data_IF_420246672659
#
_entry.id   IF_420246672659
#
_cell.length_a   1.000
_cell.length_b   1.000
_cell.length_c   1.000
_cell.angle_alpha   90.00
_cell.angle_beta   90.00
_cell.angle_gamma   90.00
#
_symmetry.space_group_name_H-M   'P 1'
#
loop_
_entity.id
_entity.type
_entity.pdbx_description
1 polymer ?
#
# COMPACT_ATOMS: atom_id res chain seq x y z
N UNK A 1 -6.61 13.55 -0.52
CA UNK A 1 -5.21 13.33 -0.15
C UNK A 1 -4.78 13.96 -1.36
N UNK A 2 -3.77 14.89 -1.09
CA UNK A 2 -2.78 15.86 -1.97
C UNK A 2 -1.40 16.14 -1.84
N UNK A 3 -0.62 16.73 -2.44
CA UNK A 3 0.57 17.40 -1.86
C UNK A 3 1.10 18.02 -0.77
N UNK A 4 -0.04 18.83 -0.15
CA UNK A 4 -0.40 19.52 0.80
C UNK A 4 -0.21 18.12 1.94
N UNK A 5 -0.62 17.29 1.73
CA UNK A 5 -0.54 16.07 3.35
C UNK A 5 0.64 15.34 3.58
N UNK A 6 0.37 14.86 4.50
CA UNK A 6 1.59 13.76 4.45
C UNK A 6 0.33 12.44 5.02
N UNK A 7 1.53 10.90 4.52
CA UNK A 7 0.87 9.83 4.97
C UNK A 7 1.74 8.89 5.46
N UNK A 8 0.89 8.43 6.50
CA UNK A 8 1.62 7.48 7.27
C UNK A 8 0.81 6.34 7.03
N UNK A 9 1.54 5.24 6.87
CA UNK A 9 1.45 4.04 6.03
C UNK A 9 1.77 2.95 7.55
N UNK A 10 0.54 2.40 8.04
CA UNK A 10 -0.22 1.71 9.46
C UNK A 10 0.03 0.18 8.87
N UNK A 11 0.62 -0.87 9.38
CA UNK A 11 0.08 -1.88 9.14
C UNK A 11 -0.73 -2.71 10.51
N UNK A 12 -2.07 -2.63 10.49
CA UNK A 12 -2.85 -2.92 11.75
C UNK A 12 -2.48 -3.78 12.57
N UNK A 13 -2.12 -5.07 12.10
CA UNK A 13 -1.55 -5.87 13.02
C UNK A 13 -0.19 -6.04 13.59
N UNK A 14 0.48 -5.03 13.14
CA UNK A 14 2.00 -4.62 13.93
C UNK A 14 1.94 -3.20 14.34
N UNK A 15 0.64 -2.68 14.41
CA UNK A 15 0.96 -1.37 15.12
C UNK A 15 0.87 -0.89 16.37
N UNK A 16 -0.76 -1.99 17.19
CA UNK A 16 -0.87 -1.80 18.44
C UNK A 16 -2.21 -2.66 18.87
N UNK A 17 -2.14 -3.39 19.84
CA UNK A 17 -3.26 -3.68 20.11
C UNK A 17 -4.18 -3.14 21.43
N UNK A 18 -5.05 -2.44 20.59
CA UNK A 18 -6.07 -1.73 21.86
C UNK A 18 -7.34 -3.00 22.67
N UNK A 19 -7.83 -3.89 21.41
CA UNK A 19 -8.71 -5.41 21.88
C UNK A 19 -7.81 -6.32 22.13
N UNK A 20 -7.44 -7.05 23.00
CA UNK A 20 -6.93 -8.16 23.22
C UNK A 20 -7.88 -9.34 22.68
N UNK A 21 -9.25 -8.88 23.12
CA UNK A 21 -10.09 -10.37 23.00
C UNK A 21 -10.50 -10.13 21.66
N UNK A 22 -10.50 -9.60 20.69
CA UNK A 22 -10.52 -10.15 19.48
C UNK A 22 -9.24 -10.27 18.42
N UNK A 23 -8.08 -10.69 19.54
CA UNK A 23 -6.92 -11.06 18.46
C UNK A 23 -7.18 -13.02 18.14
N UNK A 24 -8.08 -13.82 18.57
CA UNK A 24 -8.46 -15.29 18.02
C UNK A 24 -9.87 -14.98 18.28
N UNK A 25 -10.52 -15.23 17.03
CA UNK A 25 -11.68 -16.02 16.66
C UNK A 25 -11.86 -17.12 16.13
N UNK A 26 -12.16 -17.67 17.34
CA UNK A 26 -12.22 -19.36 16.91
C UNK A 26 -12.80 -19.75 15.78
N UNK A 27 -14.01 -19.18 14.86
CA UNK A 27 -14.30 -19.78 13.59
C UNK A 27 -13.83 -19.20 12.39
N UNK A 28 -12.44 -18.54 12.53
CA UNK A 28 -11.76 -17.88 11.43
C UNK A 28 -10.28 -19.07 11.58
N UNK A 29 -9.66 -19.46 10.29
CA UNK A 29 -8.94 -20.15 9.82
C UNK A 29 -7.69 -20.08 10.54
N UNK A 30 -7.03 -19.00 10.67
CA UNK A 30 -5.97 -18.47 11.38
C UNK A 30 -6.20 -18.12 12.98
N UNK A 31 -6.68 -18.86 14.01
CA UNK A 31 -6.87 -19.11 15.32
C UNK A 31 -5.87 -18.69 16.35
N UNK A 32 -4.47 -17.91 15.84
CA UNK A 32 -3.94 -17.93 16.55
C UNK A 32 -3.22 -16.76 16.59
N UNK A 33 -2.64 -16.39 17.42
CA UNK A 33 -1.68 -15.35 17.61
C UNK A 33 -0.26 -15.58 18.22
N UNK A 34 0.78 -14.93 17.41
CA UNK A 34 2.13 -15.17 18.13
C UNK A 34 3.29 -14.42 17.77
N UNK A 35 3.57 -13.52 18.56
CA UNK A 35 4.53 -12.26 18.24
C UNK A 35 5.66 -12.91 18.07
N UNK A 36 6.05 -13.89 18.37
CA UNK A 36 7.79 -14.80 18.23
C UNK A 36 7.76 -14.93 16.72
N UNK A 37 6.86 -15.30 16.08
CA UNK A 37 6.76 -15.95 14.52
C UNK A 37 6.33 -14.71 13.81
N UNK A 38 7.44 -14.07 12.97
CA UNK A 38 7.46 -12.94 12.53
C UNK A 38 5.84 -12.93 10.77
N UNK A 39 5.74 -14.31 10.71
CA UNK A 39 4.90 -14.60 9.41
C UNK A 39 3.38 -14.85 10.12
N UNK A 40 3.35 -14.42 11.57
CA UNK A 40 2.22 -15.03 12.26
C UNK A 40 1.18 -13.41 12.58
N UNK A 41 -0.01 -13.74 12.82
CA UNK A 41 -0.67 -12.62 13.67
C UNK A 41 -0.25 -12.46 14.76
N UNK A 42 0.05 -11.03 14.81
CA UNK A 42 0.30 -10.42 16.32
C UNK A 42 -0.98 -10.23 16.87
N UNK A 43 -1.92 -9.78 16.76
CA UNK A 43 -2.90 -9.05 16.97
C UNK A 43 -3.01 -7.65 17.31
N UNK A 44 -2.55 -6.76 16.53
CA UNK A 44 -3.12 -5.26 16.62
C UNK A 44 -4.12 -5.39 15.53
N UNK A 45 -4.93 -3.98 16.02
CA UNK A 45 -6.19 -3.68 15.48
C UNK A 45 -6.69 -2.46 15.42
N UNK A 46 -8.05 -2.27 14.49
CA UNK A 46 -8.33 -1.01 14.59
C UNK A 46 -8.36 -0.16 16.19
N UNK A 47 -9.03 -0.74 17.41
CA UNK A 47 -8.88 0.31 18.60
C UNK A 47 -7.75 0.60 18.86
N UNK A 48 -6.16 -0.41 18.92
CA UNK A 48 -4.86 0.21 18.89
C UNK A 48 -4.16 1.51 18.05
N UNK A 49 -5.11 1.85 17.00
CA UNK A 49 -4.49 2.50 15.71
C UNK A 49 -5.84 4.00 16.70
N UNK A 50 -6.95 3.35 16.84
CA UNK A 50 -7.66 4.64 17.23
C UNK A 50 -7.13 5.10 18.53
N UNK A 51 -6.56 4.30 19.52
CA UNK A 51 -5.94 5.13 20.81
C UNK A 51 -4.38 6.07 20.52
N UNK A 52 -4.00 5.77 19.47
CA UNK A 52 -2.61 6.39 19.33
C UNK A 52 -2.75 7.27 17.92
N UNK A 53 -3.91 7.82 17.95
CA UNK A 53 -4.33 8.68 16.77
C UNK A 53 -3.69 10.40 17.41
N UNK A 54 -3.65 10.72 18.63
CA UNK A 54 -2.83 11.49 19.30
C UNK A 54 -1.46 11.66 19.14
N UNK A 55 -0.98 10.74 18.87
CA UNK A 55 0.79 10.51 18.48
C UNK A 55 0.66 10.65 16.94
N UNK A 56 -0.24 10.75 16.51
CA UNK A 56 -0.14 10.71 14.62
C UNK A 56 -0.29 12.29 14.18
N UNK A 57 -1.37 12.69 15.40
CA UNK A 57 -1.49 14.18 15.13
C UNK A 57 -0.69 15.20 15.51
N UNK A 58 0.25 14.99 16.51
CA UNK A 58 1.26 15.64 16.95
C UNK A 58 2.51 15.15 16.15
N UNK A 59 2.89 13.65 15.74
CA UNK A 59 3.73 13.77 14.90
C UNK A 59 3.66 15.19 13.40
N UNK A 60 2.57 15.63 13.09
CA UNK A 60 1.91 16.05 11.87
C UNK A 60 1.70 15.45 11.02
N UNK A 61 0.95 14.14 10.72
CA UNK A 61 0.53 13.15 10.11
C UNK A 61 -0.70 13.45 10.06
N UNK A 62 -0.95 14.12 8.51
CA UNK A 62 -2.32 14.45 7.87
C UNK A 62 -3.35 13.80 7.23
N UNK A 63 -2.92 12.08 6.76
CA UNK A 63 -3.35 11.54 6.04
C UNK A 63 -2.57 10.15 6.73
N UNK A 64 -3.79 9.25 7.10
CA UNK A 64 -3.12 7.28 7.50
C UNK A 64 -3.39 6.66 5.83
N UNK A 65 -2.60 6.11 5.98
CA UNK A 65 -3.21 4.58 5.08
C UNK A 65 -2.80 3.47 5.57
N UNK A 66 -3.96 2.54 5.19
CA UNK A 66 -3.77 0.61 6.48
C UNK A 66 -3.46 0.72 5.80
N UNK A 67 -2.54 -0.58 5.97
CA UNK A 67 -2.65 -1.67 5.10
C UNK A 67 -4.30 -2.52 5.13
N UNK A 68 -4.86 -3.31 4.40
CA UNK A 68 -5.75 -3.84 3.95
C UNK A 68 -6.48 -4.45 5.25
N UNK A 69 -7.85 -4.08 5.58
CA UNK A 69 -8.03 -3.89 6.87
C UNK A 69 -9.70 -5.07 6.47
N UNK A 70 -9.79 -5.27 5.31
CA UNK A 70 -10.99 -6.45 4.69
C UNK A 70 -10.55 -7.90 5.50
N UNK A 71 -12.15 -8.54 5.38
CA UNK A 71 -11.30 -9.91 5.86
C UNK A 71 -10.33 -10.47 5.14
N UNK A 72 -9.72 -11.13 5.94
CA UNK A 72 -8.38 -12.63 5.27
C UNK A 72 -8.57 -13.50 5.75
N UNK A 73 -9.64 -14.68 5.84
CA UNK A 73 -9.53 -15.56 6.35
C UNK A 73 -9.35 -16.36 5.74
N UNK A 74 -7.79 -16.61 5.94
CA UNK A 74 -6.90 -17.19 5.32
C UNK A 74 -6.40 -18.45 6.31
N UNK A 75 -5.36 -19.82 5.89
CA UNK A 75 -4.82 -20.45 7.06
C UNK A 75 -3.99 -20.21 7.70
N UNK A 76 -2.99 -19.00 6.63
CA UNK A 76 -1.84 -18.75 7.34
C UNK A 76 -1.61 -17.39 6.26
N UNK A 77 -0.62 -16.69 7.17
CA UNK A 77 0.16 -15.17 6.99
C UNK A 77 -1.28 -13.88 6.92
N UNK A 78 -2.21 -14.22 7.29
CA UNK A 78 -3.93 -12.98 7.33
C UNK A 78 -3.41 -12.18 8.01
N UNK A 79 -2.13 -11.83 8.69
CA UNK A 79 -2.06 -10.45 9.09
C UNK A 79 -1.36 -9.61 7.52
N UNK A 80 -1.34 -9.59 6.81
CA UNK A 80 -0.96 -8.21 5.99
C UNK A 80 -2.20 -8.37 5.07
N UNK A 81 -3.14 -8.70 4.60
CA UNK A 81 -4.76 -8.14 4.38
C UNK A 81 -4.88 -8.05 2.76
N UNK A 82 -3.52 -8.66 2.44
CA UNK A 82 -3.68 -8.83 0.76
C UNK A 82 -4.21 -9.99 0.40
N UNK A 83 -5.33 -10.80 0.85
CA UNK A 83 -5.76 -12.17 0.32
C UNK A 83 -7.73 -12.12 0.97
N UNK A 84 -7.84 -11.15 0.08
CA UNK A 84 -9.23 -10.71 0.67
C UNK A 84 -10.62 -11.83 0.57
N UNK A 85 -10.61 -12.28 1.62
CA UNK A 85 -11.61 -13.22 1.52
C UNK A 85 -13.48 -12.80 1.62
N UNK A 86 -14.27 -11.30 2.26
CA UNK A 86 -14.82 -10.72 2.04
C UNK A 86 -14.45 -9.07 1.97
N UNK A 87 -15.11 -8.61 0.77
CA UNK A 87 -15.26 -7.42 0.05
C UNK A 87 -15.33 -5.81 0.78
N UNK A 88 -16.67 -6.42 1.85
CA UNK A 88 -17.52 -5.62 2.60
C UNK A 88 -17.80 -5.56 4.11
N UNK A 89 -16.63 -6.58 4.46
CA UNK A 89 -16.42 -6.79 5.97
C UNK A 89 -14.92 -6.67 5.82
N UNK A 90 -14.96 -5.98 7.48
CA UNK A 90 -13.61 -5.78 8.15
C UNK A 90 -13.25 -7.03 8.77
N UNK A 91 -11.73 -7.74 9.12
CA UNK A 91 -11.37 -8.59 9.58
C UNK A 91 -11.83 -8.63 11.26
N UNK A 92 -12.44 -9.48 11.21
CA UNK A 92 -12.67 -9.62 12.89
C UNK A 92 -12.03 -9.51 13.63
N UNK A 93 -10.62 -10.18 13.74
CA UNK A 93 -9.13 -9.89 14.34
C UNK A 93 -8.96 -8.71 14.75
N UNK A 94 -9.52 -7.68 13.57
CA UNK A 94 -8.91 -6.30 13.61
C UNK A 94 -9.84 -5.39 14.10
N UNK A 95 -11.21 -5.82 14.06
CA UNK A 95 -12.62 -5.19 14.59
C UNK A 95 -13.51 -5.49 13.61
N UNK A 96 -14.19 -4.23 13.61
CA UNK A 96 -15.89 -4.28 12.75
C UNK A 96 -16.03 -3.19 11.79
N UNK A 97 -16.90 -3.18 10.85
CA UNK A 97 -16.66 -2.31 9.61
C UNK A 97 -17.30 -0.93 10.73
N UNK A 98 -18.13 -1.11 12.05
CA UNK A 98 -18.83 -0.02 12.51
C UNK A 98 -18.00 1.16 13.25
N UNK A 99 -16.41 0.04 13.76
CA UNK A 99 -15.20 0.08 14.70
C UNK A 99 -14.34 1.21 13.62
N UNK A 100 -14.36 0.19 12.40
CA UNK A 100 -13.60 1.31 11.42
C UNK A 100 -14.37 3.18 10.93
N UNK A 101 -15.59 2.65 10.91
CA UNK A 101 -16.31 4.18 10.64
C UNK A 101 -16.38 4.88 11.63
N UNK A 102 -16.02 4.36 12.96
CA UNK A 102 -15.53 5.16 14.16
C UNK A 102 -14.21 5.87 14.19
N UNK A 103 -13.47 4.99 13.72
CA UNK A 103 -11.32 5.41 13.77
C UNK A 103 -11.98 6.44 12.32
N UNK A 104 -12.63 6.37 11.34
CA UNK A 104 -12.47 7.02 10.70
C UNK A 104 -12.91 8.93 10.83
N UNK A 105 -14.20 8.42 11.66
CA UNK A 105 -14.62 9.76 12.21
C UNK A 105 -13.56 10.58 13.05
N UNK A 106 -12.76 9.89 14.47
CA UNK A 106 -12.04 10.01 14.89
C UNK A 106 -10.23 10.80 14.67
N UNK A 107 -10.08 10.08 13.28
CA UNK A 107 -8.94 10.76 12.42
C UNK A 107 -9.63 12.07 12.11
N UNK A 108 -10.54 11.85 11.46
CA UNK A 108 -11.09 13.39 10.86
C UNK A 108 -11.63 14.33 12.10
N UNK A 109 -11.95 14.05 13.08
CA UNK A 109 -12.03 15.03 14.00
C UNK A 109 -10.61 15.53 14.42
N UNK A 110 -9.67 14.82 14.54
CA UNK A 110 -7.98 15.27 14.40
C UNK A 110 -7.33 15.99 12.92
N UNK A 111 -8.57 16.40 11.84
CA UNK A 111 -7.90 16.85 10.63
C UNK A 111 -6.93 15.86 10.19
N UNK A 112 -7.24 14.69 10.26
CA UNK A 112 -6.42 13.51 9.68
C UNK A 112 -7.36 12.75 8.43
N UNK A 113 -7.10 12.46 7.15
CA UNK A 113 -7.86 12.01 6.28
C UNK A 113 -7.45 10.78 6.10
N UNK A 114 -8.56 9.69 6.11
CA UNK A 114 -7.70 8.04 6.15
C UNK A 114 -8.06 7.58 4.47
N UNK A 115 -6.78 6.90 4.22
CA UNK A 115 -6.60 6.37 3.00
C UNK A 115 -7.12 4.81 3.04
N UNK A 116 -7.86 3.77 2.36
CA UNK A 116 -7.76 2.34 2.37
C UNK A 116 -7.04 1.75 1.39
N UNK A 117 -6.17 0.81 1.58
CA UNK A 117 -5.50 -0.16 0.29
C UNK A 117 -7.10 -0.83 0.34
N UNK A 118 -6.99 -1.34 -1.13
CA UNK A 118 -8.03 -2.31 -2.05
C UNK A 118 -7.04 -3.22 -2.65
N UNK A 119 -7.44 -4.27 -3.05
CA UNK A 119 -7.15 -5.66 -3.88
C UNK A 119 -8.29 -5.58 -5.11
N UNK A 120 -7.93 -5.24 -6.27
CA UNK A 120 -8.78 -5.58 -7.02
C UNK A 120 -7.95 -6.96 -8.43
N UNK A 121 -6.71 -7.18 -8.05
CA UNK A 121 -6.33 -7.99 -8.76
C UNK A 121 -6.60 -9.50 -8.71
N UNK A 122 -6.81 -9.42 -7.49
CA UNK A 122 -7.02 -11.03 -6.92
C UNK A 122 -6.99 -11.08 -5.96
N UNK A 123 -8.64 -12.03 -5.13
CA UNK A 123 -8.57 -12.19 -3.48
C UNK A 123 -7.99 -13.52 -3.29
N UNK A 124 -8.45 -13.74 -1.97
CA UNK A 124 -8.07 -14.83 -1.15
C UNK A 124 -8.60 -16.26 -1.67
N UNK A 125 -8.07 -17.50 -1.79
CA UNK A 125 -8.59 -19.03 -2.35
C UNK A 125 -9.91 -18.95 -1.54
N UNK A 126 -9.50 -18.96 0.06
CA UNK A 126 -10.84 -18.91 0.95
C UNK A 126 -12.13 -17.85 0.70
N UNK A 127 -11.98 -17.11 -0.50
CA UNK A 127 -12.94 -15.97 -0.85
C UNK A 127 -13.95 -16.82 -1.32
N UNK A 128 -15.47 -16.68 -0.78
CA UNK A 128 -16.78 -17.56 -1.05
C UNK A 128 -17.05 -16.89 -2.55
N UNK A 129 -16.62 -16.11 -3.58
CA UNK A 129 -17.17 -16.15 -4.47
C UNK A 129 -15.73 -17.12 -5.41
N UNK A 130 -14.53 -17.14 -4.84
CA UNK A 130 -13.57 -17.96 -5.96
C UNK A 130 -14.41 -19.64 -5.76
N UNK A 131 -14.88 -19.93 -3.97
CA UNK A 131 -15.18 -21.25 -3.31
C UNK A 131 -16.54 -21.83 -4.54
N UNK A 132 -17.18 -20.51 -4.88
CA UNK A 132 -18.69 -21.08 -5.20
C UNK A 132 -18.77 -19.91 -6.29
N UNK A 133 -18.07 -20.59 -7.29
CA UNK A 133 -17.93 -19.15 -8.80
C UNK A 133 -19.99 -18.90 -9.26
N UNK A 134 -19.98 -17.65 -9.08
CA UNK A 134 -21.04 -17.00 -9.79
C UNK A 134 -21.11 -17.45 -11.58
N UNK A 135 -19.77 -17.50 -11.94
CA UNK A 135 -19.93 -17.93 -13.31
C UNK A 135 -18.28 -18.62 -13.55
N UNK A 136 -18.12 -19.14 -14.76
CA UNK A 136 -16.54 -20.01 -15.03
C UNK A 136 -15.54 -18.91 -15.90
N UNK A 137 -15.93 -17.48 -15.68
CA UNK A 137 -15.17 -16.64 -16.23
C UNK A 137 -14.91 -15.64 -15.17
N UNK A 138 -15.47 -16.11 -13.65
CA UNK A 138 -15.10 -14.74 -12.77
C UNK A 138 -13.94 -14.45 -12.29
N UNK A 139 -12.83 -15.96 -12.36
CA UNK A 139 -11.62 -15.84 -12.48
C UNK A 139 -10.40 -16.18 -13.75
N UNK A 140 -9.39 -15.22 -14.20
CA UNK A 140 -8.83 -15.44 -15.24
C UNK A 140 -8.26 -17.60 -15.17
N UNK A 141 -8.19 -17.98 -16.02
CA UNK A 141 -7.46 -19.29 -16.62
C UNK A 141 -8.92 -19.79 -16.13
N UNK A 142 -10.24 -19.65 -15.77
CA UNK A 142 -10.83 -20.56 -15.24
C UNK A 142 -11.47 -20.57 -14.10
N UNK A 143 -10.28 -20.43 -12.74
CA UNK A 143 -9.92 -20.81 -11.75
C UNK A 143 -9.17 -21.57 -11.49
N UNK A 144 -7.86 -22.25 -12.46
CA UNK A 144 -7.07 -22.73 -12.68
C UNK A 144 -6.02 -22.14 -12.33
N UNK A 145 -4.94 -22.83 -11.63
CA UNK A 145 -3.54 -21.66 -11.23
C UNK A 145 -2.49 -21.60 -12.10
N UNK A 146 -2.15 -20.53 -13.02
CA UNK A 146 -1.44 -19.91 -14.06
C UNK A 146 -0.42 -19.27 -13.47
N UNK A 147 0.44 -18.99 -12.97
CA UNK A 147 1.35 -18.32 -12.51
C UNK A 147 2.11 -16.55 -13.15
N UNK A 148 1.52 -15.72 -12.66
CA UNK A 148 1.89 -14.78 -13.58
C UNK A 148 3.49 -14.62 -14.11
N UNK A 149 3.95 -13.84 -15.18
CA UNK A 149 5.20 -13.89 -15.39
C UNK A 149 5.87 -12.33 -14.49
N UNK A 150 5.20 -11.43 -14.01
CA UNK A 150 5.53 -10.53 -13.31
C UNK A 150 6.46 -9.05 -13.57
N UNK A 151 6.09 -9.73 -15.60
CA UNK A 151 6.42 -8.57 -16.24
C UNK A 151 5.60 -7.69 -16.53
N UNK A 152 4.30 -6.61 -15.92
CA UNK A 152 3.57 -5.60 -16.53
C UNK A 152 4.38 -4.36 -17.35
N UNK A 153 5.28 -4.26 -16.99
CA UNK A 153 6.21 -3.31 -18.21
C UNK A 153 5.31 -4.33 -19.74
N UNK A 154 5.14 -5.34 -19.62
CA UNK A 154 5.10 -5.60 -21.21
C UNK A 154 3.67 -5.46 -21.27
N UNK A 155 2.60 -4.36 -20.43
CA UNK A 155 1.59 -4.18 -20.93
C UNK A 155 1.60 -3.03 -21.80
N UNK A 156 2.82 -1.82 -21.54
CA UNK A 156 3.21 -1.14 -22.39
C UNK A 156 3.98 -1.33 -23.00
N UNK A 157 4.57 -2.51 -23.27
CA UNK A 157 5.50 -2.51 -24.57
C UNK A 157 5.25 -3.03 -26.11
N UNK A 158 5.12 -1.63 -26.85
CA UNK A 158 5.30 -2.16 -28.07
C UNK A 158 5.46 -3.18 -28.79
N UNK A 159 6.28 -4.32 -28.36
CA UNK A 159 7.02 -5.19 -28.99
C UNK A 159 6.71 -6.30 -28.17
N UNK A 160 6.12 -6.19 -27.12
CA UNK A 160 5.16 -7.71 -26.40
C UNK A 160 4.52 -8.20 -27.48
N UNK A 161 4.08 -9.80 -27.02
CA UNK A 161 3.68 -10.78 -27.77
C UNK A 161 2.08 -10.36 -26.90
N UNK A 162 0.87 -10.89 -27.56
CA UNK A 162 -0.31 -11.19 -26.46
C UNK A 162 -0.52 -11.80 -25.78
N UNK A 163 0.45 -13.20 -25.93
CA UNK A 163 0.85 -13.94 -25.06
C UNK A 163 1.49 -13.89 -23.30
N UNK A 164 2.34 -12.66 -23.74
CA UNK A 164 3.24 -11.91 -22.61
C UNK A 164 2.67 -10.94 -22.16
N UNK A 165 1.77 -10.32 -22.39
CA UNK A 165 0.84 -9.23 -21.91
C UNK A 165 -0.16 -10.31 -20.74
N UNK A 166 -0.53 -11.41 -21.70
CA UNK A 166 -2.07 -11.69 -21.15
C UNK A 166 -1.14 -12.51 -19.97
N UNK A 167 -0.03 -13.29 -19.90
CA UNK A 167 0.51 -13.89 -18.69
C UNK A 167 0.89 -13.06 -17.71
N UNK A 168 1.22 -11.36 -17.35
CA UNK A 168 1.55 -10.42 -16.80
C UNK A 168 0.35 -9.92 -16.12
N UNK A 169 -1.28 -9.96 -16.96
CA UNK A 169 -1.83 -9.56 -16.76
C UNK A 169 -2.99 -10.57 -15.86
N UNK A 170 -3.38 -11.67 -16.47
CA UNK A 170 -3.96 -12.44 -15.99
C UNK A 170 -3.54 -13.93 -15.22
N UNK A 171 -2.39 -13.80 -14.92
CA UNK A 171 -1.48 -14.42 -14.45
C UNK A 171 -1.64 -14.66 -12.74
N UNK A 172 -1.66 -15.96 -11.82
CA UNK A 172 -2.01 -15.64 -10.49
C UNK A 172 -0.45 -14.97 -9.93
N UNK A 173 -0.46 -14.34 -8.94
CA UNK A 173 0.64 -14.60 -8.05
C UNK A 173 0.93 -15.61 -7.12
N UNK A 174 0.20 -15.97 -6.34
CA UNK A 174 0.07 -17.85 -5.95
C UNK A 174 -0.69 -18.34 -5.78
N UNK A 175 -0.79 -19.67 -5.38
CA UNK A 175 -2.30 -20.91 -5.99
C UNK A 175 -3.52 -20.29 -4.51
N UNK A 176 -2.72 -18.89 -3.40
CA UNK A 176 -3.76 -18.87 -2.97
C UNK A 176 -3.92 -17.66 -2.89
N UNK A 177 -3.91 -16.92 -4.25
CA UNK A 177 -4.58 -15.69 -4.81
C UNK A 177 -4.81 -15.75 -5.96
N UNK A 178 -6.30 -16.01 -5.90
CA UNK A 178 -6.56 -16.25 -7.56
C UNK A 178 -6.91 -14.84 -8.14
N UNK A 179 -6.51 -14.82 -9.32
CA UNK A 179 -6.45 -13.86 -10.10
C UNK A 179 -8.06 -13.70 -10.68
N UNK A 180 -8.74 -12.54 -10.43
CA UNK A 180 -10.03 -11.64 -10.87
C UNK A 180 -9.74 -11.47 -12.37
N UNK A 181 -11.02 -11.69 -13.21
CA UNK A 181 -11.44 -11.67 -14.39
C UNK A 181 -12.09 -10.33 -14.49
N UNK A 182 -11.35 -9.00 -14.72
CA UNK A 182 -11.44 -7.54 -14.32
C UNK A 182 -12.86 -7.46 -15.64
N UNK A 183 -12.51 -8.13 -17.28
CA UNK A 183 -12.90 -8.11 -18.16
C UNK A 183 -14.56 -8.51 -18.54
N UNK A 184 -14.70 -9.51 -17.03
CA UNK A 184 -16.01 -9.76 -16.59
C UNK A 184 -16.62 -8.55 -15.89
N UNK A 185 -17.89 -8.25 -17.10
CA UNK A 185 -18.63 -6.95 -16.25
C UNK A 185 -19.12 -7.35 -14.61
N UNK A 186 -19.79 -8.03 -14.52
CA UNK A 186 -20.04 -8.33 -12.98
C UNK A 186 -18.81 -8.39 -12.16
N UNK A 187 -17.50 -8.61 -12.35
CA UNK A 187 -16.52 -8.37 -11.43
C UNK A 187 -16.37 -7.12 -11.35
N UNK A 188 -16.10 -6.30 -12.47
CA UNK A 188 -16.31 -4.77 -12.72
C UNK A 188 -16.59 -4.46 -12.07
N UNK A 189 -18.52 -4.32 -12.07
CA UNK A 189 -19.20 -3.37 -11.08
C UNK A 189 -19.06 -3.90 -9.95
N UNK A 190 -18.99 -5.28 -9.17
CA UNK A 190 -19.14 -5.80 -8.08
C UNK A 190 -17.80 -5.07 -7.50
N UNK A 191 -16.49 -4.68 -7.85
CA UNK A 191 -15.63 -3.90 -7.64
C UNK A 191 -15.62 -2.50 -7.58
N UNK A 192 -16.01 -2.07 -8.53
CA UNK A 192 -16.23 -0.68 -8.49
C UNK A 192 -17.51 -0.11 -7.44
N UNK A 193 -18.23 -0.97 -7.28
CA UNK A 193 -19.14 -0.56 -5.83
C UNK A 193 -18.85 -1.26 -4.97
N UNK A 194 -17.87 -2.09 -4.38
CA UNK A 194 -17.36 -1.68 -3.25
C UNK A 194 -16.46 -0.59 -2.57
N UNK A 195 -15.57 -0.20 -3.55
CA UNK A 195 -14.99 0.54 -3.09
C UNK A 195 -16.46 2.08 -3.35
N UNK A 196 -17.51 2.52 -4.12
CA UNK A 196 -18.36 3.17 -3.50
C UNK A 196 -18.95 3.14 -2.47
N UNK A 197 -18.75 2.03 -2.18
CA UNK A 197 -19.84 1.53 -0.41
C UNK A 197 -18.82 2.06 0.70
N UNK A 198 -17.84 1.55 0.16
CA UNK A 198 -16.70 1.94 1.51
C UNK A 198 -16.48 3.39 1.76
N UNK A 199 -16.51 4.10 0.44
CA UNK A 199 -16.41 5.72 0.47
C UNK A 199 -17.75 6.02 1.34
N UNK A 200 -19.25 6.00 0.54
CA UNK A 200 -20.50 6.45 1.59
C UNK A 200 -20.51 5.75 3.31
N UNK A 201 -19.84 4.41 3.00
CA UNK A 201 -20.60 4.11 4.57
C UNK A 201 -19.40 4.06 5.55
N UNK A 202 -17.95 4.20 5.51
CA UNK A 202 -17.08 4.61 6.29
C UNK A 202 -16.51 6.35 6.08
N UNK A 203 -16.53 6.52 4.86
CA UNK A 203 -16.18 8.05 4.52
C UNK A 203 -14.66 8.55 4.51
N UNK A 204 -14.38 7.47 4.09
CA UNK A 204 -12.75 7.27 3.62
C UNK A 204 -12.29 8.72 2.96
N UNK A 205 -11.04 9.20 2.87
CA UNK A 205 -10.74 10.15 1.98
C UNK A 205 -10.08 9.91 0.75
N UNK A 206 -9.58 8.45 0.23
CA UNK A 206 -8.37 8.35 -0.91
C UNK A 206 -8.85 6.47 -0.41
N UNK A 207 -8.17 6.61 -2.31
CA UNK A 207 -7.93 4.82 -1.85
C UNK A 207 -6.22 4.96 -2.37
N UNK A 208 -5.83 3.85 -2.01
CA UNK A 208 -4.65 3.12 -2.52
C UNK A 208 -4.61 1.69 -2.98
N UNK A 209 -4.40 1.51 -4.39
CA UNK A 209 -4.94 0.15 -5.30
C UNK A 209 -3.60 -0.38 -5.64
N UNK A 210 -3.58 -1.81 -4.81
CA UNK A 210 -2.39 -2.38 -4.89
C UNK A 210 -2.45 -3.41 -5.92
N UNK A 211 -1.19 -3.65 -6.41
CA UNK A 211 -0.71 -4.28 -7.90
C UNK A 211 -1.47 -3.80 -9.09
N UNK A 212 -1.69 -2.62 -9.05
CA UNK A 212 -2.61 -1.50 -10.24
C UNK A 212 -2.15 -1.81 -11.76
N UNK A 213 -0.77 -2.05 -12.33
CA UNK A 213 -0.62 -2.52 -13.50
C UNK A 213 -0.55 -3.92 -13.88
N UNK A 214 -1.02 -4.93 -12.44
CA UNK A 214 -1.25 -6.48 -12.89
C UNK A 214 -3.15 -6.66 -13.18
N UNK A 215 -3.87 -5.51 -13.12
CA UNK A 215 -5.10 -5.87 -13.29
C UNK A 215 -5.72 -5.76 -14.83
N UNK A 216 -6.65 -5.45 -15.17
CA UNK A 216 -7.12 -4.98 -16.70
C UNK A 216 -7.50 -3.32 -16.27
N UNK A 217 -6.27 -3.19 -17.63
CA UNK A 217 -6.38 -2.01 -17.52
C UNK A 217 -7.98 -0.95 -17.95
N UNK A 218 -8.38 -0.98 -18.82
CA UNK A 218 -9.72 -0.64 -19.01
C UNK A 218 -10.74 -0.29 -17.79
N UNK A 219 -10.74 -1.70 -17.33
CA UNK A 219 -11.71 -1.81 -16.48
C UNK A 219 -10.88 -1.05 -15.09
N UNK A 220 -9.88 -0.50 -14.64
CA UNK A 220 -8.87 -0.01 -13.79
C UNK A 220 -9.66 1.10 -14.20
N UNK A 221 -9.36 1.76 -15.37
CA UNK A 221 -10.13 3.17 -16.14
C UNK A 221 -10.81 3.73 -15.48
N UNK A 222 -12.00 2.50 -16.07
CA UNK A 222 -13.42 2.63 -15.62
C UNK A 222 -13.64 3.09 -13.97
N UNK A 223 -13.30 2.33 -13.48
CA UNK A 223 -13.08 2.28 -12.28
C UNK A 223 -12.81 3.93 -11.19
N UNK A 224 -11.77 4.24 -12.09
CA UNK A 224 -10.80 5.45 -11.94
C UNK A 224 -11.71 6.72 -11.90
N UNK A 225 -12.77 6.32 -13.47
CA UNK A 225 -13.53 7.53 -13.90
C UNK A 225 -14.30 7.45 -13.03
N UNK A 226 -15.13 6.30 -12.91
CA UNK A 226 -16.82 6.10 -11.51
C UNK A 226 -16.75 6.95 -10.36
N UNK A 227 -15.35 6.60 -10.07
CA UNK A 227 -14.91 7.33 -8.25
C UNK A 227 -14.73 8.82 -8.49
N UNK A 228 -14.25 9.14 -9.39
CA UNK A 228 -13.36 10.65 -9.42
C UNK A 228 -14.54 11.31 -10.59
N UNK A 229 -15.85 11.06 -11.39
CA UNK A 229 -17.10 11.53 -11.20
C UNK A 229 -18.03 11.92 -10.18
N UNK A 230 -17.80 10.96 -9.21
CA UNK A 230 -18.74 11.21 -8.31
C UNK A 230 -18.56 11.56 -7.31
N UNK A 231 -16.96 11.55 -6.98
CA UNK A 231 -16.01 12.37 -6.19
C UNK A 231 -15.18 13.07 -6.77
N UNK A 232 -14.95 14.06 -7.24
CA UNK A 232 -14.10 14.92 -7.75
C UNK A 232 -12.84 15.33 -6.90
N UNK A 233 -13.20 15.19 -5.50
CA UNK A 233 -12.14 15.89 -4.92
C UNK A 233 -11.53 14.24 -4.25
N UNK A 234 -11.74 13.47 -4.44
CA UNK A 234 -11.44 12.10 -4.14
C UNK A 234 -9.69 11.72 -4.92
N UNK A 235 -8.95 11.07 -4.04
CA UNK A 235 -7.64 10.98 -4.36
C UNK A 235 -7.73 9.53 -4.78
N UNK A 236 -6.96 8.20 -5.19
CA UNK A 236 -6.79 7.48 -5.48
C UNK A 236 -5.74 7.18 -5.98
N UNK A 237 -4.15 6.55 -5.29
CA UNK A 237 -3.18 5.96 -5.70
C UNK A 237 -3.22 4.58 -6.24
N UNK A 238 -2.25 4.67 -7.11
CA UNK A 238 -2.25 3.05 -7.32
C UNK A 238 -0.66 2.52 -6.89
N UNK A 239 -0.31 1.50 -6.72
CA UNK A 239 1.07 1.16 -6.86
C UNK A 239 2.03 0.65 -8.03
N UNK A 240 1.99 1.17 -8.32
CA UNK A 240 3.01 1.17 -9.92
C UNK A 240 4.60 0.63 -9.56
N UNK A 241 4.50 -0.55 -9.15
CA UNK A 241 6.08 -0.85 -8.94
C UNK A 241 6.63 -1.39 -10.77
N UNK A 242 7.29 -0.33 -10.97
CA UNK A 242 8.14 -0.48 -12.33
C UNK A 242 9.40 0.82 -12.25
N UNK A 243 10.62 0.21 -12.68
CA UNK A 243 11.61 0.23 -12.68
C UNK A 243 12.01 1.36 -13.77
N UNK A 244 11.59 2.61 -14.02
CA UNK A 244 11.88 3.96 -14.86
C UNK A 244 10.27 4.55 -14.38
N UNK A 245 10.94 6.04 -14.47
CA UNK A 245 9.95 7.05 -14.83
C UNK A 245 8.71 7.41 -16.04
N UNK A 246 9.73 6.61 -16.89
CA UNK A 246 8.90 6.50 -18.49
C UNK A 246 7.44 5.37 -17.59
N UNK A 247 7.86 4.23 -17.18
CA UNK A 247 7.35 3.52 -17.61
C UNK A 247 6.14 3.66 -16.06
N UNK A 248 6.10 4.13 -15.07
CA UNK A 248 5.84 4.59 -14.00
C UNK A 248 4.37 5.75 -14.48
N UNK A 249 5.08 6.87 -15.59
CA UNK A 249 4.13 7.87 -16.12
C UNK A 249 3.21 7.11 -17.21
N UNK A 250 3.45 6.36 -17.57
CA UNK A 250 2.33 5.63 -18.29
C UNK A 250 1.10 5.38 -17.84
N UNK A 251 1.34 5.18 -16.77
CA UNK A 251 -0.05 5.09 -15.87
C UNK A 251 -0.50 6.12 -14.92
N UNK A 252 -0.28 7.22 -15.43
CA UNK A 252 -0.71 8.71 -14.34
C UNK A 252 -1.64 9.13 -15.51
N UNK A 253 -2.69 9.78 -14.94
CA UNK A 253 -3.87 10.37 -15.53
C UNK A 253 -3.70 10.93 -16.30
N UNK A 254 -4.15 11.37 -17.79
CA UNK A 254 -3.37 12.43 -18.94
C UNK A 254 -2.39 11.97 -19.27
N UNK A 255 -1.28 10.76 -19.18
CA UNK A 255 -0.09 10.73 -19.47
C UNK A 255 -0.25 10.65 -21.36
N UNK A 256 0.37 11.60 -22.27
CA UNK A 256 1.24 11.28 -23.21
C UNK A 256 1.55 9.71 -23.94
N UNK A 257 2.00 8.72 -22.94
CA UNK A 257 3.00 8.12 -23.18
C UNK A 257 2.11 6.47 -23.14
N UNK A 258 0.70 7.06 -22.69
CA UNK A 258 -0.30 5.84 -22.86
C UNK A 258 -1.45 6.17 -23.75
N UNK A 259 -1.48 7.47 -24.95
CA UNK A 259 -2.04 8.28 -25.64
C UNK A 259 -2.68 6.86 -26.54
N UNK A 260 -3.72 7.04 -27.22
CA UNK A 260 -5.17 7.34 -26.92
C UNK A 260 -5.81 7.05 -25.73
N UNK A 261 -5.52 5.89 -25.24
CA UNK A 261 -5.23 5.28 -23.73
C UNK A 261 -5.76 6.17 -22.70
N UNK A 262 -6.14 6.54 -21.17
CA UNK A 262 -6.07 6.95 -20.69
C UNK A 262 -6.79 6.41 -19.22
N UNK A 263 -5.58 6.52 -18.43
CA UNK A 263 -5.70 5.53 -17.13
C UNK A 263 -6.74 5.84 -15.76
N UNK A 264 -6.95 7.23 -16.39
CA UNK A 264 -7.81 7.97 -15.29
C UNK A 264 -7.13 8.32 -13.53
N UNK A 265 -6.17 7.48 -13.56
CA UNK A 265 -5.27 7.26 -12.20
C UNK A 265 -5.11 8.29 -11.95
N UNK A 266 -5.12 9.34 -10.90
CA UNK A 266 -4.08 10.24 -10.49
C UNK A 266 -2.98 10.54 -10.02
N UNK A 267 -2.93 9.66 -8.97
CA UNK A 267 -1.15 9.82 -8.43
C UNK A 267 -0.70 7.74 -8.77
N UNK A 268 0.26 8.15 -9.13
CA UNK A 268 0.89 7.23 -9.02
C UNK A 268 2.22 6.78 -7.96
N UNK A 269 2.81 5.66 -7.79
CA UNK A 269 3.63 5.87 -6.80
C UNK A 269 5.03 5.55 -7.65
N UNK A 270 6.11 6.38 -6.88
CA UNK A 270 7.32 6.63 -7.43
C UNK A 270 8.52 6.33 -7.03
N UNK A 271 8.39 4.71 -7.33
CA UNK A 271 9.46 3.79 -6.96
C UNK A 271 10.75 4.22 -7.59
N UNK A 272 11.00 4.53 -9.49
CA UNK A 272 11.77 5.01 -9.27
C UNK A 272 12.62 6.07 -8.36
N UNK A 273 11.86 6.86 -8.06
CA UNK A 273 12.45 7.92 -6.78
C UNK A 273 13.18 7.46 -5.78
N UNK A 274 12.27 6.55 -5.01
CA UNK A 274 12.86 6.06 -3.91
C UNK A 274 13.87 5.70 -4.33
N UNK A 275 14.52 4.19 -5.10
CA UNK A 275 15.56 3.68 -5.67
C UNK A 275 16.93 4.79 -5.65
N UNK A 276 16.48 6.13 -6.18
CA UNK A 276 17.66 7.11 -6.36
C UNK A 276 17.66 7.77 -5.04
N UNK A 277 17.10 8.04 -4.72
CA UNK A 277 17.17 8.50 -2.71
C UNK A 277 17.98 7.67 -2.15
N UNK A 278 17.64 6.16 -2.01
CA UNK A 278 18.44 4.95 -1.04
C UNK A 278 19.56 5.01 -1.90
N UNK A 279 19.72 5.56 -2.91
CA UNK A 279 21.31 5.15 -3.51
C UNK A 279 22.10 6.83 -3.53
N UNK A 280 21.27 7.51 -3.29
CA UNK A 280 21.81 9.03 -3.07
C UNK A 280 22.21 9.39 -1.85
N UNK A 281 21.29 9.11 -0.93
CA UNK A 281 22.10 9.12 0.38
C UNK A 281 22.60 8.59 1.05
N UNK A 282 22.86 7.30 -0.05
CA UNK A 282 24.01 6.19 0.76
C UNK A 282 25.74 6.04 0.07
N UNK A 283 25.71 6.84 -0.81
CA UNK A 283 26.84 7.47 -1.77
C UNK A 283 27.32 8.13 -0.87
N UNK A 284 28.92 8.32 -0.46
CA UNK A 284 29.80 9.46 -0.37
C UNK A 284 30.65 9.65 -1.91
N UNK A 285 30.06 10.04 -3.46
CA UNK A 285 31.00 10.67 -4.15
C UNK A 285 30.68 12.26 -4.98
N UNK A 286 31.71 12.32 -4.78
CA UNK A 286 31.89 14.09 -5.91
C UNK A 286 31.56 13.63 -7.29
N UNK A 287 31.18 12.40 -7.50
CA UNK A 287 31.44 11.97 -9.34
C UNK A 287 30.26 12.65 -9.83
N UNK A 288 29.59 12.64 -11.10
CA UNK A 288 28.79 13.48 -12.15
C UNK A 288 27.75 12.44 -11.71
N UNK A 289 27.56 11.35 -11.54
CA UNK A 289 26.11 9.91 -11.73
C UNK A 289 26.24 9.66 -10.24
N UNK A 290 26.83 9.82 -8.96
CA UNK A 290 26.11 9.86 -7.71
C UNK A 290 25.91 10.20 -6.97
N UNK A 291 25.87 10.29 -5.28
CA UNK A 291 25.33 10.57 -4.57
C UNK A 291 24.07 11.62 -4.50
N UNK A 292 24.07 12.78 -4.28
CA UNK A 292 22.66 14.19 -4.53
C UNK A 292 22.36 14.02 -6.10
N UNK A 293 24.16 14.26 -6.58
CA UNK A 293 23.59 14.53 -8.31
C UNK A 293 22.69 13.65 -8.45
N UNK A 294 22.57 12.61 -8.51
CA UNK A 294 21.13 11.76 -9.30
C UNK A 294 19.89 12.33 -8.29
N UNK A 295 19.87 12.70 -7.34
CA UNK A 295 18.23 13.36 -7.41
C UNK A 295 17.91 14.68 -8.62
N UNK A 296 19.37 15.47 -8.48
CA UNK A 296 19.21 16.25 -9.43
C UNK A 296 18.62 16.06 -11.13
N UNK A 297 19.72 14.87 -11.20
CA UNK A 297 19.15 14.49 -12.95
C UNK A 297 18.20 13.21 -12.81
N UNK A 298 17.38 13.12 -12.08
CA UNK A 298 16.31 12.04 -11.91
C UNK A 298 14.96 12.94 -11.83
N UNK A 299 14.76 14.14 -10.90
CA UNK A 299 14.03 15.04 -11.24
C UNK A 299 13.79 16.00 -12.34
N UNK A 300 15.02 16.53 -13.20
CA UNK A 300 15.04 17.01 -14.54
C UNK A 300 14.26 16.17 -15.44
N UNK A 301 13.76 14.45 -15.00
CA UNK A 301 12.98 14.28 -15.76
C UNK A 301 11.71 13.97 -15.28
N UNK A 302 10.89 14.53 -14.62
CA UNK A 302 9.70 15.02 -14.31
C UNK A 302 8.64 15.51 -15.34
N UNK A 303 9.22 15.71 -16.76
CA UNK A 303 8.43 16.31 -18.03
C UNK A 303 8.03 15.02 -18.46
N UNK A 304 8.28 13.99 -18.26
CA UNK A 304 7.07 12.57 -18.71
C UNK A 304 6.18 12.53 -17.96
N UNK A 305 5.85 13.25 -16.70
CA UNK A 305 4.61 12.78 -15.73
C UNK A 305 3.62 14.20 -16.81
N UNK A 306 2.44 13.53 -16.23
CA UNK A 306 1.43 14.31 -16.81
C UNK A 306 1.31 15.63 -15.60
N UNK A 307 1.26 14.94 -14.41
CA UNK A 307 1.13 16.00 -13.05
C UNK A 307 2.54 15.05 -12.24
N UNK A 308 3.70 15.72 -12.05
CA UNK A 308 4.55 15.57 -10.81
C UNK A 308 4.52 15.76 -9.44
N UNK A 309 3.31 16.88 -9.59
CA UNK A 309 2.53 16.88 -8.09
C UNK A 309 1.81 16.06 -7.46
N UNK A 310 1.20 15.02 -8.48
CA UNK A 310 0.71 14.09 -7.95
C UNK A 310 1.70 12.72 -8.07
N UNK A 311 2.72 12.59 -7.32
CA UNK A 311 3.54 11.43 -7.46
C UNK A 311 3.35 11.07 -5.69
N UNK A 312 3.08 9.71 -5.11
CA UNK A 312 3.35 9.11 -3.98
C UNK A 312 4.97 9.41 -4.00
N UNK A 313 5.80 9.69 -2.76
CA UNK A 313 6.67 9.60 -2.86
C UNK A 313 7.94 8.95 -1.70
N UNK A 314 8.17 8.25 -1.11
CA UNK A 314 8.87 7.17 -0.15
C UNK A 314 10.18 7.05 -0.20
N UNK A 315 10.73 6.98 0.97
CA UNK A 315 11.85 6.12 1.13
C UNK A 315 11.81 4.63 1.36
N UNK A 316 10.57 3.98 1.84
CA UNK A 316 10.28 2.35 2.09
C UNK A 316 9.07 2.56 2.14
N UNK A 317 8.62 1.50 2.24
CA UNK A 317 6.83 1.22 2.39
C UNK A 317 7.16 -0.97 3.22
N UNK A 318 6.18 -0.75 3.49
CA UNK A 318 6.34 -2.67 3.89
C UNK A 318 6.70 -3.62 3.22
N UNK A 319 6.84 -3.53 1.17
CA UNK A 319 7.72 -4.48 0.86
C UNK A 319 9.42 -4.07 0.39
N UNK A 320 9.28 -2.89 0.89
CA UNK A 320 11.10 -2.76 0.76
C UNK A 320 11.63 -2.87 2.01
N UNK A 321 13.22 -3.14 2.16
CA UNK A 321 13.66 -2.28 3.10
C UNK A 321 13.74 -1.63 3.58
N UNK A 322 13.89 -1.45 4.97
CA UNK A 322 13.69 0.07 5.65
C UNK A 322 14.84 0.62 5.12
N UNK A 323 14.80 2.16 5.01
CA UNK A 323 15.81 2.78 4.65
C UNK A 323 16.74 2.80 5.60
N UNK A 324 16.84 3.11 6.76
CA UNK A 324 17.47 3.01 8.00
C UNK A 324 18.68 1.83 7.95
N UNK A 325 18.44 1.11 6.75
CA UNK A 325 19.15 -0.36 6.81
C UNK A 325 20.91 -0.12 5.65
N UNK A 326 20.56 1.14 5.02
CA UNK A 326 21.84 1.25 4.12
C UNK A 326 23.02 0.98 5.35
N UNK A 327 24.11 0.72 5.63
CA UNK A 327 24.67 0.84 6.49
C UNK A 327 25.64 1.77 7.16
N UNK A 328 25.87 3.15 5.67
CA UNK A 328 26.49 4.71 6.27
C UNK A 328 25.10 5.49 6.44
N UNK A 329 23.97 5.44 6.07
CA UNK A 329 22.95 5.76 6.48
C UNK A 329 22.87 5.96 8.02
N UNK A 330 22.81 4.93 8.52
CA UNK A 330 21.82 4.26 9.92
C UNK A 330 23.11 4.56 10.40
N UNK A 331 24.65 4.60 10.39
CA UNK A 331 25.47 4.93 11.34
C UNK A 331 25.98 6.60 11.08
N UNK A 332 25.12 7.74 10.21
CA UNK A 332 25.18 9.04 10.44
C UNK A 332 23.30 9.38 9.74
N UNK A 333 23.29 9.53 11.67
CA UNK A 333 21.32 10.19 11.91
C UNK A 333 21.41 11.43 11.04
N UNK A 334 22.52 11.65 10.59
CA UNK A 334 22.24 13.40 10.09
C UNK A 334 22.00 13.14 8.75
N UNK A 335 22.79 12.47 8.02
CA UNK A 335 22.27 11.46 6.47
C UNK A 335 20.63 11.31 6.76
N UNK A 336 20.07 10.48 7.17
CA UNK A 336 18.65 9.94 8.02
C UNK A 336 17.90 11.48 7.99
N UNK A 337 18.44 12.03 8.16
CA UNK A 337 17.80 13.29 8.61
C UNK A 337 17.58 14.20 7.61
N UNK A 338 18.64 14.45 6.51
CA UNK A 338 18.79 14.81 5.00
C UNK A 338 17.82 14.25 3.96
N UNK A 339 17.62 12.75 4.26
CA UNK A 339 16.37 12.08 3.42
C UNK A 339 15.48 12.11 3.70
N UNK A 340 14.86 12.30 5.15
CA UNK A 340 13.43 13.03 5.68
C UNK A 340 13.19 14.30 5.19
N UNK A 341 14.15 15.43 5.34
CA UNK A 341 14.37 16.82 4.75
C UNK A 341 13.67 16.79 3.12
N UNK A 342 14.53 16.16 2.11
CA UNK A 342 14.12 15.63 0.59
C UNK A 342 13.04 15.15 0.66
N UNK A 343 12.67 13.98 1.11
CA UNK A 343 11.12 13.23 1.29
C UNK A 343 9.98 14.50 1.58
N UNK A 344 10.56 15.25 2.22
CA UNK A 344 8.81 16.26 3.01
C UNK A 344 8.92 17.13 2.00
N UNK A 345 10.07 17.84 1.60
CA UNK A 345 10.00 19.11 0.56
C UNK A 345 10.01 18.70 -0.87
N UNK A 346 10.17 17.38 -0.91
CA UNK A 346 10.21 17.29 -2.54
C UNK A 346 9.12 17.49 -2.99
N UNK A 347 8.46 17.40 -4.62
CA UNK A 347 7.62 17.26 -5.32
C UNK A 347 6.81 15.92 -4.69
N UNK A 348 5.38 16.13 -5.17
CA UNK A 348 4.78 15.10 -4.67
C UNK A 348 3.91 14.96 -3.07
N UNK A 349 3.45 13.73 -2.87
CA UNK A 349 2.67 13.56 -1.99
C UNK A 349 3.82 12.55 -0.84
N UNK A 350 4.17 13.33 0.19
CA UNK A 350 5.22 12.20 0.90
C UNK A 350 4.27 11.44 2.06
N UNK A 351 5.28 10.13 1.98
CA UNK A 351 4.50 8.80 2.70
C UNK A 351 5.87 8.14 3.09
N UNK A 352 5.57 7.94 4.65
CA UNK A 352 6.61 7.73 6.08
C UNK A 352 5.77 6.42 6.72
N UNK A 353 6.49 5.71 6.71
CA UNK A 353 6.46 3.81 7.00
C UNK A 353 6.41 3.90 8.00
N UNK A 354 5.36 3.72 9.21
CA UNK A 354 5.05 3.38 10.89
C UNK A 354 6.29 2.83 10.76
N UNK A 355 6.78 3.86 12.26
CA UNK A 355 8.29 3.34 12.77
C UNK A 355 9.41 4.00 12.27
N UNK A 356 9.56 4.69 10.98
CA UNK A 356 10.52 5.48 10.24
C UNK A 356 10.73 6.42 11.43
N UNK A 357 9.81 7.47 11.96
CA UNK A 357 9.91 8.65 13.07
C UNK A 357 11.25 8.11 14.24
N UNK A 358 11.10 6.51 14.32
CA UNK A 358 11.85 5.77 15.97
C UNK A 358 12.76 5.02 15.07
N UNK A 359 13.12 5.33 13.86
CA UNK A 359 14.74 4.40 13.61
C UNK A 359 14.14 2.92 13.34
N UNK A 360 12.91 2.79 13.36
CA UNK A 360 13.11 1.21 13.02
C UNK A 360 13.77 0.33 11.93
N UNK A 361 14.65 -0.42 11.96
CA UNK A 361 15.50 -1.04 10.36
C UNK A 361 14.83 -2.85 10.53
N UNK A 362 14.61 -2.79 9.34
CA UNK A 362 14.85 -4.07 8.87
C UNK A 362 15.02 -4.70 7.38
N UNK A 363 15.46 -5.58 7.13
CA UNK A 363 15.69 -5.73 5.69
C UNK A 363 15.02 -7.11 4.99
N UNK A 364 14.41 -6.61 3.66
CA UNK A 364 13.94 -6.86 2.99
C UNK A 364 14.58 -8.54 2.74
N UNK A 365 15.98 -8.49 2.67
CA UNK A 365 16.55 -9.80 2.72
C UNK A 365 15.78 -11.01 3.74
N UNK A 366 15.70 -10.55 4.38
CA UNK A 366 15.08 -11.63 6.09
C UNK A 366 13.72 -11.80 5.56
N UNK A 367 12.98 -11.37 4.78
CA UNK A 367 11.69 -12.08 4.85
C UNK A 367 10.61 -10.70 5.04
N UNK A 368 9.75 -10.78 4.66
CA UNK A 368 8.52 -9.74 4.88
C UNK A 368 8.06 -9.10 6.17
N UNK A 369 8.00 -10.28 7.26
CA UNK A 369 6.94 -10.71 8.04
C UNK A 369 8.37 -10.08 9.30
N UNK A 370 9.49 -10.05 8.79
CA UNK A 370 10.80 -9.09 9.95
C UNK A 370 10.70 -8.02 9.67
N UNK A 371 10.45 -7.35 8.05
CA UNK A 371 10.58 -6.40 7.51
C UNK A 371 8.67 -5.33 8.09
N UNK A 372 7.93 -5.88 9.10
CA UNK A 372 6.97 -5.38 9.34
C UNK A 372 6.79 -6.07 10.21
N UNK A 373 7.34 -5.40 10.96
CA UNK A 373 7.79 -5.73 13.02
C UNK A 373 6.90 -5.42 13.17
N UNK A 374 6.66 -5.31 14.60
CA UNK A 374 5.85 -4.06 15.77
C UNK A 374 6.17 -3.34 16.12
N UNK A 375 5.02 -2.44 15.90
CA UNK A 375 5.78 -0.89 16.69
C UNK A 375 6.09 -1.19 18.40
N UNK A 376 7.38 -0.55 18.25
CA UNK A 376 7.74 -0.60 20.20
C UNK A 376 6.54 0.26 21.16
N UNK A 377 5.92 -0.83 21.68
CA UNK A 377 4.65 0.02 22.53
C UNK A 377 3.58 -0.34 22.26
N UNK A 378 3.21 -1.05 21.13
CA UNK A 378 2.00 -1.39 20.82
C UNK A 378 1.16 -2.57 21.56
N UNK A 379 1.70 -3.01 22.57
CA UNK A 379 1.10 -4.33 23.80
C UNK A 379 1.79 -3.55 24.92
N UNK A 380 0.80 -4.09 25.84
CA UNK A 380 1.03 -3.45 27.26
C UNK A 380 1.82 -4.06 27.78
N UNK A 381 2.63 -5.57 27.29
CA UNK A 381 3.48 -6.11 28.30
C UNK A 381 4.90 -5.29 27.04
N UNK A 382 5.43 -4.32 26.34
CA UNK A 382 6.45 -4.05 25.49
C UNK A 382 7.40 -3.49 26.49
N UNK A 383 8.70 -3.94 26.48
CA UNK A 383 9.88 -3.70 27.71
C UNK A 383 10.04 -1.62 27.31
N UNK A 384 9.77 -1.58 26.08
CA UNK A 384 9.75 0.07 25.31
C UNK A 384 8.46 0.38 24.61
N UNK A 385 8.26 1.84 25.20
CA UNK A 385 6.48 2.24 24.42
C UNK A 385 6.93 3.89 23.87
N UNK A 386 7.37 3.40 22.27
CA UNK A 386 7.65 4.70 21.86
C UNK A 386 6.69 5.49 21.58
N UNK A 387 5.37 5.51 21.81
CA UNK A 387 4.14 6.46 21.79
C UNK A 387 4.23 7.37 23.07
N UNK A 388 5.19 7.11 23.76
CA UNK A 388 5.79 8.22 25.21
C UNK A 388 7.23 9.05 24.80
N UNK A 389 6.71 9.94 23.98
CA UNK A 389 8.10 10.71 24.04
C UNK A 389 9.37 10.81 24.79
N UNK A 390 9.48 10.26 25.95
CA UNK A 390 10.35 9.98 26.59
C UNK A 390 10.72 8.87 26.72
N UNK A 391 10.98 7.63 25.80
CA UNK A 391 10.97 6.73 25.51
C UNK A 391 12.13 6.33 24.23
N UNK A 392 11.65 7.72 23.45
CA UNK A 392 12.10 7.53 22.01
C UNK A 392 13.49 7.96 21.75
N UNK A 393 14.34 7.67 20.52
CA UNK A 393 15.76 8.22 20.89
C UNK A 393 16.25 8.85 20.57
N UNK A 394 16.80 9.77 21.42
CA UNK A 394 16.90 11.27 20.94
C UNK A 394 16.90 11.54 19.89
#
# INVERSE_FOLDING_TARGET
FNSGDVLYLIMPDRFANGNPSNDVVPEMLEAKVDRNDPFARHGGDLAGIENNLDYLSNLGVTAIWLNPIQENDMKEGSYHGYAITDYYQVDRRLGSNEEFCKLVEQAHSKGMKVVMDMIFNHCGSENYLFKDMPSKDWFNFKGNYTQTSYKTASVQDIHASDYERKIAVDGWFTESMPDLNQRNRHVARYLIQSSIWWIEYAGINGIRQDTHPYADFDMMSEWCKAVTDEYPDFNIVGETWLNSNVLVSFWQKDSRLAAPRNSNLRTVMDFPLMEQMNKAFDEETTDWNGGLYRLYDYLTQDLVYADPMNLLVFLDNHDTSRFYLNEEATQNIDRYKQALVFLLTTRGIPQIYYGTEILMAADKANGDGLLRCDFPGGWKNDPRNCFNEANRTP
#
